data_IF_787343643786
#
_entry.id   IF_787343643786
#
_cell.length_a   1.000
_cell.length_b   1.000
_cell.length_c   1.000
_cell.angle_alpha   90.00
_cell.angle_beta   90.00
_cell.angle_gamma   90.00
#
_symmetry.space_group_name_H-M   'P 1'
#
loop_
_entity.id
_entity.type
_entity.pdbx_description
1 polymer ?
#
# COMPACT_ATOMS: atom_id res chain seq x y z
N UNK A 1 -17.30 -1.75 -51.29
CA UNK A 1 -16.18 -1.59 -50.46
C UNK A 1 -16.30 -0.47 -48.94
N UNK A 2 -17.29 0.72 -49.21
CA UNK A 2 -17.68 1.61 -48.49
C UNK A 2 -18.13 0.91 -47.13
N UNK A 3 -18.80 0.20 -46.91
CA UNK A 3 -19.91 -0.30 -45.89
C UNK A 3 -19.10 -1.31 -44.84
N UNK A 4 -18.01 -2.16 -45.54
CA UNK A 4 -17.04 -3.12 -44.27
C UNK A 4 -16.12 -2.12 -43.55
N UNK A 5 -15.67 -0.79 -43.83
CA UNK A 5 -14.94 -0.20 -43.20
C UNK A 5 -15.46 0.43 -42.05
N UNK A 6 -17.22 0.80 -42.26
CA UNK A 6 -17.61 1.52 -41.39
C UNK A 6 -18.05 -0.12 -40.13
N UNK A 7 -18.70 -0.77 -40.15
CA UNK A 7 -18.56 -2.17 -39.65
C UNK A 7 -17.00 -2.02 -38.68
N UNK A 8 -16.45 -2.33 -39.46
CA UNK A 8 -14.68 -2.21 -38.25
C UNK A 8 -14.28 -1.33 -37.59
N UNK A 9 -14.72 0.20 -38.08
CA UNK A 9 -14.62 0.98 -37.19
C UNK A 9 -15.45 1.33 -35.77
N UNK A 10 -16.90 1.15 -36.05
CA UNK A 10 -17.70 0.85 -35.04
C UNK A 10 -17.16 -0.26 -33.97
N UNK A 11 -16.74 -1.47 -34.27
CA UNK A 11 -16.66 -2.65 -33.49
C UNK A 11 -15.34 -2.18 -32.70
N UNK A 12 -13.73 -1.36 -33.01
CA UNK A 12 -13.12 -1.26 -32.73
C UNK A 12 -13.48 0.03 -31.65
N UNK A 13 -14.47 0.63 -31.91
CA UNK A 13 -14.76 2.06 -31.15
C UNK A 13 -15.50 1.44 -29.97
N UNK A 14 -16.57 0.50 -30.31
CA UNK A 14 -17.21 0.01 -29.14
C UNK A 14 -16.88 -1.06 -28.07
N UNK A 15 -15.44 -1.83 -28.40
CA UNK A 15 -14.38 -2.26 -27.55
C UNK A 15 -13.85 -1.63 -26.69
N UNK A 16 -13.34 -0.45 -27.63
CA UNK A 16 -12.42 0.59 -26.74
C UNK A 16 -13.14 0.94 -25.66
N UNK A 17 -14.05 1.96 -25.49
CA UNK A 17 -15.68 2.28 -24.85
C UNK A 17 -16.06 1.47 -23.79
N UNK A 18 -16.28 -0.19 -23.99
CA UNK A 18 -16.72 -0.92 -23.05
C UNK A 18 -15.47 -1.34 -22.08
N UNK A 19 -14.50 -1.41 -22.13
CA UNK A 19 -12.87 -1.99 -21.84
C UNK A 19 -12.52 -0.36 -21.28
N UNK A 20 -12.88 1.32 -21.53
CA UNK A 20 -12.46 1.63 -20.05
C UNK A 20 -14.06 2.56 -19.67
N UNK A 21 -14.89 1.57 -19.52
CA UNK A 21 -15.95 1.77 -18.75
C UNK A 21 -15.38 0.94 -17.91
N UNK A 22 -15.53 -0.61 -17.84
CA UNK A 22 -14.87 -1.88 -17.10
C UNK A 22 -13.78 -1.65 -15.96
N UNK A 23 -12.66 -0.86 -16.42
CA UNK A 23 -11.65 -0.15 -15.65
C UNK A 23 -12.04 0.96 -14.74
N UNK A 24 -12.27 1.90 -15.62
CA UNK A 24 -13.34 3.10 -14.60
C UNK A 24 -14.14 2.52 -13.26
N UNK A 25 -14.95 1.43 -13.71
CA UNK A 25 -15.73 0.85 -12.57
C UNK A 25 -14.94 0.29 -11.66
N UNK A 26 -14.01 -0.40 -12.24
CA UNK A 26 -12.78 -1.52 -11.43
C UNK A 26 -11.66 -0.36 -10.37
N UNK A 27 -10.99 0.71 -11.08
CA UNK A 27 -10.83 1.69 -10.24
C UNK A 27 -11.44 2.30 -9.13
N UNK A 28 -12.63 2.42 -9.45
CA UNK A 28 -13.90 3.41 -8.70
C UNK A 28 -14.08 2.06 -7.17
N UNK A 29 -14.29 1.17 -7.27
CA UNK A 29 -14.56 -0.10 -6.57
C UNK A 29 -12.75 0.38 -5.18
N UNK A 30 -11.82 -0.11 -5.94
CA UNK A 30 -10.36 0.24 -4.66
C UNK A 30 -10.47 1.40 -4.48
N UNK A 31 -10.86 2.51 -4.66
CA UNK A 31 -10.81 3.85 -4.48
C UNK A 31 -12.14 3.92 -3.48
N UNK A 32 -13.38 3.36 -3.27
CA UNK A 32 -14.58 3.47 -2.55
C UNK A 32 -13.62 2.47 -1.17
N UNK A 33 -12.91 1.24 -1.49
CA UNK A 33 -12.66 0.40 -0.40
C UNK A 33 -11.44 1.37 0.29
N UNK A 34 -10.39 1.91 -0.34
CA UNK A 34 -9.26 2.92 0.48
C UNK A 34 -10.11 4.07 1.01
N UNK A 35 -10.90 4.43 0.98
CA UNK A 35 -11.79 5.75 1.20
C UNK A 35 -12.30 5.28 2.56
N UNK A 36 -13.30 3.92 2.42
CA UNK A 36 -14.14 3.70 3.48
C UNK A 36 -13.80 2.54 4.32
N UNK A 37 -13.66 1.80 3.82
CA UNK A 37 -12.91 1.17 5.24
C UNK A 37 -11.28 1.03 4.98
N UNK A 38 -9.90 1.14 4.04
CA UNK A 38 -8.76 1.77 5.19
C UNK A 38 -8.33 2.57 5.13
N UNK A 39 -8.82 3.74 5.07
CA UNK A 39 -8.18 5.10 5.26
C UNK A 39 -8.94 5.16 6.73
N UNK A 40 -9.86 4.69 7.38
CA UNK A 40 -10.20 4.85 8.88
C UNK A 40 -9.12 3.79 9.65
N UNK A 41 -8.30 3.37 9.46
CA UNK A 41 -7.24 2.28 10.23
C UNK A 41 -6.29 3.30 10.10
N UNK A 42 -5.98 4.17 9.42
CA UNK A 42 -4.84 5.36 9.50
C UNK A 42 -4.72 6.19 10.78
N UNK A 43 -6.36 6.18 11.17
CA UNK A 43 -6.65 7.30 12.77
C UNK A 43 -6.55 6.05 13.52
N UNK A 44 -5.71 5.03 13.39
CA UNK A 44 -5.91 3.93 14.67
C UNK A 44 -4.67 4.38 15.64
N UNK A 45 -5.60 4.78 16.74
CA UNK A 45 -4.59 5.25 18.15
C UNK A 45 -3.08 4.19 18.24
N UNK A 46 -3.35 2.84 18.20
CA UNK A 46 -1.93 1.69 18.19
C UNK A 46 -1.04 2.17 16.74
N UNK A 47 -1.71 2.52 15.57
CA UNK A 47 -0.48 2.85 14.57
C UNK A 47 0.05 3.85 14.51
N UNK A 48 -1.01 5.20 14.95
CA UNK A 48 -0.71 6.20 15.51
C UNK A 48 0.45 6.65 16.31
N UNK A 49 0.34 5.78 17.39
CA UNK A 49 1.32 5.32 18.48
C UNK A 49 2.76 4.99 17.84
N UNK A 50 3.19 3.77 17.44
CA UNK A 50 3.75 3.45 17.08
C UNK A 50 4.65 4.41 15.76
N UNK A 51 4.20 5.19 15.16
CA UNK A 51 4.55 6.13 13.70
C UNK A 51 5.15 6.94 14.77
N UNK A 52 4.41 7.81 15.56
CA UNK A 52 4.91 8.85 16.33
C UNK A 52 6.11 8.07 16.80
N UNK A 53 6.54 6.99 17.65
CA UNK A 53 7.36 7.07 18.77
C UNK A 53 8.74 6.37 17.21
N UNK A 54 8.52 6.03 16.09
CA UNK A 54 9.63 6.18 15.09
C UNK A 54 9.80 7.27 14.71
N UNK A 55 9.23 8.29 14.29
CA UNK A 55 9.44 9.70 14.23
C UNK A 55 10.14 10.62 14.99
N UNK A 56 9.78 10.18 16.19
CA UNK A 56 10.80 10.75 17.84
C UNK A 56 12.03 10.19 17.82
N UNK A 57 12.45 9.02 17.36
CA UNK A 57 13.89 8.49 16.92
C UNK A 57 14.45 9.44 16.72
N UNK A 58 14.57 10.08 15.31
CA UNK A 58 15.14 10.99 14.60
C UNK A 58 15.92 10.53 13.94
N UNK A 59 16.01 9.74 13.49
CA UNK A 59 16.78 8.23 12.44
C UNK A 59 16.93 9.60 11.09
N UNK A 60 18.35 9.36 10.70
CA UNK A 60 19.11 10.46 9.54
C UNK A 60 18.59 9.52 8.46
N UNK A 61 18.52 9.80 7.44
CA UNK A 61 18.64 9.36 6.09
C UNK A 61 19.82 8.87 6.03
N UNK A 62 20.82 9.00 6.14
CA UNK A 62 22.18 8.04 6.38
C UNK A 62 21.94 6.79 7.44
N UNK A 63 21.25 6.85 8.15
CA UNK A 63 21.02 5.34 9.06
C UNK A 63 19.91 4.58 8.32
N UNK A 64 18.88 5.69 7.89
CA UNK A 64 17.94 4.61 6.82
C UNK A 64 18.46 3.60 5.70
N UNK A 65 19.39 4.65 5.38
CA UNK A 65 19.92 4.01 4.14
C UNK A 65 21.09 2.76 4.17
N UNK A 66 21.48 2.95 5.28
CA UNK A 66 22.51 2.25 6.18
C UNK A 66 21.26 0.33 6.40
N UNK A 67 20.46 0.77 6.63
CA UNK A 67 19.65 -0.05 7.67
C UNK A 67 18.66 -0.76 5.98
N UNK A 68 18.33 0.33 5.08
CA UNK A 68 17.91 -0.20 3.74
C UNK A 68 18.92 -1.44 3.25
N UNK A 69 20.43 -0.71 3.29
CA UNK A 69 21.03 -1.45 2.62
C UNK A 69 20.99 -3.35 3.32
N UNK A 70 21.15 -3.11 4.58
CA UNK A 70 21.53 -4.16 5.50
C UNK A 70 20.32 -4.98 5.17
N UNK A 71 19.06 -4.64 5.02
CA UNK A 71 17.77 -5.34 4.77
C UNK A 71 17.99 -5.76 3.54
N UNK A 72 18.46 -5.44 2.52
CA UNK A 72 18.12 -5.81 1.58
C UNK A 72 19.20 -7.15 1.24
N UNK A 73 20.30 -7.08 1.55
CA UNK A 73 21.10 -7.99 1.65
C UNK A 73 20.40 -9.31 2.57
N UNK A 74 19.67 -8.96 3.14
CA UNK A 74 19.28 -9.90 4.32
C UNK A 74 18.38 -10.99 3.77
N UNK A 75 18.51 -12.08 3.20
CA UNK A 75 18.05 -13.61 2.97
C UNK A 75 16.74 -13.88 3.71
N UNK A 76 16.74 -14.07 5.60
CA UNK A 76 15.85 -14.10 6.01
C UNK A 76 15.64 -13.31 7.47
N UNK A 77 14.57 -14.20 7.92
CA UNK A 77 14.65 -12.87 9.85
C UNK A 77 15.87 -13.49 9.92
N UNK A 78 16.70 -11.74 10.34
CA UNK A 78 17.74 -11.54 11.33
C UNK A 78 17.26 -10.62 12.58
N UNK A 79 17.76 -10.71 13.57
CA UNK A 79 17.61 -10.45 14.66
C UNK A 79 16.81 -8.80 14.93
N UNK A 80 17.78 -8.08 14.49
CA UNK A 80 17.37 -6.87 14.26
C UNK A 80 15.98 -6.26 13.54
N UNK A 81 15.41 -7.17 12.35
CA UNK A 81 14.28 -7.05 12.37
C UNK A 81 13.16 -7.26 13.35
N UNK A 82 12.98 -8.12 13.76
CA UNK A 82 11.99 -8.69 14.90
C UNK A 82 11.18 -7.71 15.52
N UNK A 83 11.65 -6.29 15.71
CA UNK A 83 11.24 -5.24 16.58
C UNK A 83 10.07 -4.77 15.43
N UNK A 84 10.38 -4.76 13.93
CA UNK A 84 9.64 -4.50 13.17
C UNK A 84 8.43 -5.47 12.45
N UNK A 85 8.78 -6.79 12.58
CA UNK A 85 8.32 -8.02 12.99
C UNK A 85 7.35 -8.94 13.32
N UNK A 86 7.82 -9.01 14.47
CA UNK A 86 7.55 -9.65 15.78
C UNK A 86 6.75 -8.63 16.80
N UNK A 87 7.26 -7.17 16.58
CA UNK A 87 6.83 -6.59 17.91
C UNK A 87 5.07 -6.92 17.71
N UNK A 88 4.46 -5.77 18.53
CA UNK A 88 2.97 -5.41 19.30
C UNK A 88 2.42 -5.05 17.77
N UNK A 89 3.14 -4.04 17.39
CA UNK A 89 2.47 -3.48 15.76
C UNK A 89 2.35 -4.26 14.49
N UNK A 90 3.15 -5.27 14.88
CA UNK A 90 3.19 -5.90 13.81
C UNK A 90 1.77 -7.04 13.86
N UNK A 91 2.22 -7.41 14.85
CA UNK A 91 1.32 -8.68 15.76
C UNK A 91 -0.67 -7.58 15.48
N UNK A 92 -0.41 -6.59 15.75
CA UNK A 92 -2.05 -5.98 15.24
C UNK A 92 -2.21 -6.14 14.00
N UNK A 93 -1.04 -5.76 12.70
CA UNK A 93 -1.60 -5.77 11.72
C UNK A 93 -1.80 -7.34 10.99
N UNK A 94 -1.08 -8.69 12.07
CA UNK A 94 -1.84 -9.37 11.62
C UNK A 94 -3.01 -9.80 12.13
N UNK A 95 -3.44 -9.57 12.80
CA UNK A 95 -4.64 -9.22 13.29
C UNK A 95 -5.41 -8.92 12.10
N UNK A 96 -5.31 -7.65 12.04
CA UNK A 96 -6.48 -7.15 10.68
C UNK A 96 -6.64 -7.75 9.68
N UNK A 97 -5.06 -8.21 9.16
CA UNK A 97 -5.35 -8.95 7.36
C UNK A 97 -6.10 -10.19 7.92
N UNK A 98 -5.88 -10.60 9.36
CA UNK A 98 -6.76 -12.47 9.51
C UNK A 98 -8.34 -11.95 9.48
N UNK A 99 -9.11 -10.78 9.87
CA UNK A 99 -10.17 -10.54 9.78
C UNK A 99 -10.73 -9.82 8.61
N UNK A 100 -9.98 -9.19 7.76
CA UNK A 100 -10.15 -8.88 6.00
C UNK A 100 -9.87 -9.65 4.88
N UNK A 101 -10.56 -10.99 4.20
CA UNK A 101 -10.46 -11.72 3.59
C UNK A 101 -9.41 -11.09 2.29
N UNK A 102 -9.77 -10.03 1.71
CA UNK A 102 -8.92 -9.46 0.86
C UNK A 102 -7.51 -9.26 0.94
N UNK A 103 -7.29 -8.51 2.22
CA UNK A 103 -5.98 -8.76 2.62
C UNK A 103 -4.84 -9.54 2.79
N UNK A 104 -3.99 -9.63 2.12
CA UNK A 104 -2.53 -10.39 2.42
C UNK A 104 -1.14 -9.45 3.45
N UNK A 105 -1.23 -8.15 2.97
CA UNK A 105 0.30 -7.72 3.79
C UNK A 105 -0.67 -6.59 4.17
N UNK A 106 0.18 -5.84 5.06
CA UNK A 106 0.34 -4.73 6.07
C UNK A 106 1.48 -3.95 6.19
N UNK A 107 1.84 -3.08 5.99
CA UNK A 107 3.51 -2.50 6.48
C UNK A 107 2.79 -0.65 6.57
N UNK A 108 3.52 -0.50 7.84
CA UNK A 108 3.33 0.96 7.89
C UNK A 108 4.90 1.71 7.70
N UNK A 109 5.01 2.81 7.36
CA UNK A 109 6.22 4.05 7.07
C UNK A 109 5.87 5.30 7.75
N UNK A 110 7.19 5.71 8.49
CA UNK A 110 7.08 6.99 9.23
C UNK A 110 7.03 8.29 8.12
N UNK A 111 7.27 9.14 8.54
CA UNK A 111 7.58 11.07 7.65
C UNK A 111 8.53 10.70 7.07
N UNK A 112 8.99 9.86 6.77
CA UNK A 112 10.65 9.70 5.88
C UNK A 112 10.31 8.50 4.90
N UNK A 113 9.49 7.65 5.34
CA UNK A 113 9.23 6.09 4.22
C UNK A 113 10.04 5.42 4.80
N UNK A 114 10.38 5.38 6.31
CA UNK A 114 11.24 4.29 7.15
C UNK A 114 10.19 3.34 7.91
N UNK A 115 9.59 2.04 7.43
CA UNK A 115 9.35 0.92 7.55
C UNK A 115 9.19 1.27 9.22
N UNK A 116 7.70 1.32 10.03
CA UNK A 116 7.73 1.68 11.76
C UNK A 116 7.24 -0.40 12.23
N UNK A 117 6.43 -0.66 11.55
CA UNK A 117 5.81 -2.32 11.01
C UNK A 117 5.34 -2.90 10.17
N UNK A 118 5.62 -4.17 9.55
CA UNK A 118 5.19 -4.99 9.38
C UNK A 118 4.10 -5.86 9.33
N UNK A 119 3.76 -7.02 8.36
CA UNK A 119 3.33 -8.46 8.58
C UNK A 119 4.32 -9.16 8.03
N UNK A 120 4.86 -8.69 6.88
CA UNK A 120 6.15 -9.86 6.36
C UNK A 120 6.61 -9.01 5.72
N UNK A 121 8.33 -9.48 5.77
CA UNK A 121 9.31 -8.41 5.60
C UNK A 121 8.88 -8.05 3.86
N UNK A 122 9.09 -6.91 3.75
CA UNK A 122 9.45 -6.22 2.49
C UNK A 122 10.58 -6.45 2.31
N UNK A 123 10.87 -6.23 0.61
CA UNK A 123 11.73 -5.94 -0.15
C UNK A 123 12.91 -4.95 0.44
N UNK A 124 12.42 -3.92 0.47
CA UNK A 124 13.12 -2.46 1.09
C UNK A 124 12.34 -2.30 2.46
N UNK A 125 13.45 -1.46 3.09
CA UNK A 125 13.33 -0.86 4.12
C UNK A 125 12.94 0.70 4.25
N UNK A 126 13.44 0.92 3.13
CA UNK A 126 13.22 2.26 2.91
C UNK A 126 12.05 2.65 1.74
N UNK A 127 10.67 2.51 1.77
CA UNK A 127 9.80 2.97 0.96
C UNK A 127 9.34 4.55 0.56
N UNK A 128 10.22 5.59 1.00
CA UNK A 128 9.95 6.95 1.02
C UNK A 128 10.07 7.02 -0.76
N UNK A 129 11.04 6.70 -1.79
CA UNK A 129 11.31 6.94 -2.78
C UNK A 129 10.44 6.64 -3.87
N UNK A 130 9.17 5.67 -3.13
CA UNK A 130 8.01 4.87 -3.88
C UNK A 130 6.70 5.87 -3.78
N UNK A 131 5.54 5.66 -5.11
CA UNK A 131 4.31 6.65 -5.11
C UNK A 131 3.89 6.25 -4.09
N UNK A 132 3.44 5.18 -3.60
CA UNK A 132 2.30 4.47 -2.33
C UNK A 132 2.50 5.35 -1.17
N UNK A 133 3.99 5.87 -1.03
CA UNK A 133 4.33 6.75 0.50
C UNK A 133 4.38 7.96 -0.11
N UNK A 134 4.74 8.60 -1.06
CA UNK A 134 4.79 9.64 -1.90
C UNK A 134 3.66 10.68 -1.75
N UNK A 135 2.50 9.54 -2.18
CA UNK A 135 1.39 10.11 -2.88
C UNK A 135 0.31 9.88 -1.48
N UNK A 136 0.58 9.14 -0.41
CA UNK A 136 -0.11 8.67 1.08
C UNK A 136 0.31 10.08 1.89
N UNK A 137 1.78 9.96 1.88
CA UNK A 137 2.04 10.96 3.03
C UNK A 137 1.97 12.15 2.97
N UNK A 138 2.11 12.08 1.44
CA UNK A 138 1.90 13.65 0.45
C UNK A 138 2.22 15.18 1.65
N UNK A 139 3.73 14.92 1.79
CA UNK A 139 3.88 15.96 2.60
C UNK A 139 3.72 16.60 3.67
N UNK A 140 2.75 15.49 4.50
CA UNK A 140 2.21 15.74 5.62
C UNK A 140 0.73 16.14 5.55
N UNK A 141 0.28 16.45 4.10
CA UNK A 141 -0.97 16.56 3.99
C UNK A 141 -1.87 15.29 3.89
N UNK A 142 -1.69 14.57 3.55
CA UNK A 142 -2.61 13.35 3.35
C UNK A 142 -2.96 12.76 2.17
N UNK A 143 -3.10 11.57 2.17
CA UNK A 143 -3.65 11.33 0.23
C UNK A 143 -4.10 9.54 0.42
N UNK A 144 -5.08 9.41 -0.53
CA UNK A 144 -4.95 7.94 -1.04
C UNK A 144 -4.49 7.50 -1.85
N UNK A 145 -4.10 6.61 -1.95
CA UNK A 145 -3.51 6.03 -3.37
C UNK A 145 -3.78 5.20 -3.49
N UNK A 146 -4.35 4.32 -5.05
CA UNK A 146 -4.52 3.15 -5.46
C UNK A 146 -3.52 2.66 -6.46
N UNK A 147 -2.85 1.92 -6.53
CA UNK A 147 -2.03 1.11 -7.11
C UNK A 147 -2.54 0.54 -8.51
N UNK A 148 -1.36 0.40 -9.47
CA UNK A 148 -2.28 -0.60 -10.90
C UNK A 148 -2.42 -2.30 -10.10
N UNK A 149 -3.46 -2.63 -10.93
CA UNK A 149 -3.55 -4.35 -10.69
C UNK A 149 -2.29 -4.81 -11.74
N UNK A 150 -2.31 -5.68 -10.74
CA UNK A 150 -0.88 -6.42 -11.30
C UNK A 150 -1.01 -8.38 -11.23
N UNK A 151 -0.40 -8.96 -12.16
CA UNK A 151 -0.32 -10.25 -11.99
C UNK A 151 0.59 -10.79 -11.10
N UNK A 152 0.20 -11.13 -9.35
CA UNK A 152 1.80 -11.96 -8.84
C UNK A 152 1.45 -13.29 -9.24
N UNK A 153 2.66 -13.81 -9.38
CA UNK A 153 2.81 -15.42 -10.41
C UNK A 153 3.05 -16.09 -8.57
N UNK A 154 3.59 -15.60 -7.39
CA UNK A 154 3.36 -16.03 -5.90
C UNK A 154 2.75 -16.65 -5.32
N UNK A 155 1.70 -15.87 -5.48
CA UNK A 155 -0.19 -16.46 -5.11
C UNK A 155 -0.73 -16.57 -6.42
N UNK A 156 -0.12 -16.42 -7.57
CA UNK A 156 -1.46 -16.59 -8.72
C UNK A 156 -2.88 -16.29 -9.22
N UNK A 157 -2.61 -15.30 -8.56
CA UNK A 157 -3.52 -14.72 -8.95
C UNK A 157 -3.39 -12.78 -8.85
N UNK A 158 -4.09 -11.63 -9.74
CA UNK A 158 -4.62 -10.09 -9.22
C UNK A 158 -4.15 -9.97 -8.26
N UNK A 159 -3.07 -8.59 -7.40
CA UNK A 159 -3.08 -8.36 -6.74
C UNK A 159 -2.71 -6.43 -6.69
N UNK A 160 -3.16 -5.59 -5.82
CA UNK A 160 -2.83 -4.52 -6.05
C UNK A 160 -2.32 -3.73 -4.80
N UNK A 161 -1.60 -2.68 -4.25
CA UNK A 161 -1.60 -1.94 -2.89
C UNK A 161 -2.41 -0.62 -3.25
N UNK A 162 -2.74 -0.58 -2.31
CA UNK A 162 -3.73 0.50 -1.42
C UNK A 162 -3.03 1.17 -0.44
N UNK A 163 -2.71 2.55 -0.44
CA UNK A 163 -1.94 3.33 0.41
C UNK A 163 -2.84 4.59 1.18
N UNK A 164 -2.67 4.62 2.29
CA UNK A 164 -3.39 5.97 3.01
C UNK A 164 -2.63 6.34 3.81
N UNK A 165 -3.05 7.74 4.60
CA UNK A 165 -1.78 8.52 5.36
C UNK A 165 -2.41 7.89 6.96
N UNK A 166 -1.29 7.66 8.15
CA UNK A 166 -1.15 7.67 9.29
C UNK A 166 -1.46 9.36 9.74
N UNK A 167 -2.58 9.21 9.98
CA UNK A 167 -3.08 10.13 10.87
C UNK A 167 -3.47 10.92 12.11
N UNK A 168 -2.75 12.21 12.88
CA UNK A 168 -2.42 12.90 13.91
C UNK A 168 -2.76 13.75 14.06
N UNK A 169 -3.85 14.54 14.73
CA UNK A 169 -4.47 15.68 15.04
C UNK A 169 -4.52 16.90 13.47
N UNK A 170 -4.99 15.82 12.81
CA UNK A 170 -4.89 16.52 11.04
C UNK A 170 -3.88 16.99 10.09
N UNK A 171 -2.80 16.10 10.41
CA UNK A 171 -1.77 16.17 9.51
C UNK A 171 -1.37 14.47 9.61
N UNK A 172 -0.51 13.97 8.42
CA UNK A 172 0.00 12.92 8.21
C UNK A 172 1.11 12.70 8.89
N UNK A 173 1.40 11.82 9.46
CA UNK A 173 2.71 11.34 10.12
C UNK A 173 3.21 10.13 9.70
N UNK A 174 3.07 9.99 8.88
CA UNK A 174 3.38 8.68 7.86
C UNK A 174 2.54 8.70 6.66
N UNK A 175 2.55 6.98 6.34
CA UNK A 175 1.69 6.25 5.76
C UNK A 175 1.70 4.34 6.06
N UNK A 176 0.36 4.10 5.61
CA UNK A 176 0.44 2.54 5.51
C UNK A 176 -0.11 1.58 4.32
N UNK A 177 0.32 1.05 3.86
CA UNK A 177 0.02 0.01 3.00
C UNK A 177 -0.85 -1.15 2.68
N UNK A 178 -1.83 -1.36 2.26
CA UNK A 178 -2.43 -2.57 2.33
C UNK A 178 -2.17 -3.25 1.10
N UNK A 179 -1.87 -4.65 0.80
CA UNK A 179 -1.48 -5.72 -0.33
C UNK A 179 -2.85 -6.51 -0.30
N UNK A 180 -3.58 -6.02 -1.17
CA UNK A 180 -4.74 -6.05 -1.96
C UNK A 180 -5.10 -7.55 -3.11
N UNK A 181 -5.74 -8.61 -2.63
CA UNK A 181 -6.20 -9.84 -3.49
C UNK A 181 -7.37 -8.80 -4.84
N UNK A 182 -6.90 -8.66 -5.86
CA UNK A 182 -8.30 -7.92 -6.57
C UNK A 182 -8.95 -8.60 -6.44
N UNK A 183 -9.36 -9.97 -6.91
CA UNK A 183 -10.36 -10.79 -6.99
C UNK A 183 -11.27 -10.88 -5.94
N UNK A 184 -10.77 -11.08 -4.57
CA UNK A 184 -11.59 -10.96 -3.43
C UNK A 184 -12.42 -9.53 -3.09
N UNK A 185 -11.99 -8.83 -3.71
CA UNK A 185 -12.48 -7.52 -3.59
C UNK A 185 -13.83 -7.58 -4.05
N UNK A 186 -15.08 -7.25 -3.21
CA UNK A 186 -16.67 -7.57 -3.84
C UNK A 186 -17.27 -6.08 -4.27
#
# INVERSE_FOLDING_TARGET
>A
MKKSIMILLVTVLGTALIVGLAFGQMMSKYEAIAKNELAPIGYNKYIVKYTKEKNNMGETMDDINMMDTKWKAEEGMADYMKPYLEGSCANYLREVVSLVPYLFEIFVMDNQGAVVCETDKTGDYMQGDEAKWQKSFADGMGGVFVDEVEFDDGFGTDVLQISVPVMDMGKAIGAITFGVFADKVM
#
